data_IF_889168522727
#
_entry.id   IF_889168522727
#
_cell.length_a   1.000
_cell.length_b   1.000
_cell.length_c   1.000
_cell.angle_alpha   90.00
_cell.angle_beta   90.00
_cell.angle_gamma   90.00
#
_symmetry.space_group_name_H-M   'P 1'
#
loop_
_entity.id
_entity.type
_entity.pdbx_description
1 polymer ?
#
# COMPACT_ATOMS: atom_id res chain seq x y z
N UNK A 1 -59.11 -60.79 14.79
CA UNK A 1 -60.05 -60.52 13.80
C UNK A 1 -60.77 -58.99 14.77
N UNK A 2 -61.32 -57.90 14.17
CA UNK A 2 -61.80 -56.94 14.42
C UNK A 2 -60.87 -55.31 14.93
N UNK A 3 -60.87 -54.69 13.88
CA UNK A 3 -61.01 -53.04 14.02
C UNK A 3 -61.28 -52.49 14.73
N UNK A 4 -60.87 -51.12 14.98
CA UNK A 4 -61.38 -49.93 14.99
C UNK A 4 -60.94 -48.97 15.00
N UNK A 5 -60.69 -47.66 14.67
CA UNK A 5 -60.23 -46.54 13.96
C UNK A 5 -60.98 -45.78 15.11
N UNK A 6 -60.60 -44.57 15.30
CA UNK A 6 -60.95 -43.26 15.42
C UNK A 6 -59.84 -42.07 15.15
N UNK A 7 -60.39 -41.27 14.30
CA UNK A 7 -59.57 -39.84 13.86
C UNK A 7 -59.66 -39.21 15.20
N UNK A 8 -59.00 -38.08 15.01
CA UNK A 8 -58.92 -36.32 15.45
C UNK A 8 -57.84 -36.33 16.09
N UNK A 9 -56.65 -35.38 16.83
CA UNK A 9 -56.97 -33.98 15.94
C UNK A 9 -55.70 -33.55 15.64
N UNK A 10 -55.64 -32.84 14.99
CA UNK A 10 -54.31 -31.83 14.43
C UNK A 10 -53.77 -31.10 15.58
N UNK A 11 -52.20 -31.34 16.01
CA UNK A 11 -51.41 -30.14 16.43
C UNK A 11 -49.75 -30.15 15.66
N UNK A 12 -50.37 -29.67 14.24
CA UNK A 12 -48.71 -29.77 13.90
C UNK A 12 -48.15 -28.50 14.58
N UNK A 13 -47.18 -28.30 15.35
CA UNK A 13 -46.84 -27.36 15.96
C UNK A 13 -45.58 -26.94 15.46
N UNK A 14 -45.04 -26.46 14.41
CA UNK A 14 -44.08 -25.38 13.57
C UNK A 14 -43.77 -24.77 14.92
N UNK A 15 -42.78 -25.82 15.23
CA UNK A 15 -41.54 -25.08 16.59
C UNK A 15 -40.97 -24.32 15.10
N UNK A 16 -41.20 -22.43 15.18
CA UNK A 16 -40.50 -21.82 14.19
C UNK A 16 -39.38 -21.67 15.17
N UNK A 17 -38.37 -22.35 14.28
CA UNK A 17 -36.59 -22.24 14.89
C UNK A 17 -36.14 -20.83 14.61
N UNK A 18 -36.69 -20.16 15.63
CA UNK A 18 -36.14 -18.69 15.52
C UNK A 18 -34.49 -19.02 15.55
N UNK A 19 -34.12 -18.96 14.06
CA UNK A 19 -32.73 -18.85 13.74
C UNK A 19 -32.44 -17.66 14.22
N UNK A 20 -32.10 -16.92 15.27
CA UNK A 20 -31.35 -15.62 15.18
C UNK A 20 -30.44 -15.79 14.71
N UNK A 21 -30.22 -15.18 13.43
CA UNK A 21 -29.08 -14.71 12.87
C UNK A 21 -28.34 -13.83 13.28
N UNK A 22 -27.44 -14.40 14.60
CA UNK A 22 -26.55 -13.72 15.33
C UNK A 22 -25.68 -13.03 14.02
N UNK A 23 -25.96 -11.92 14.08
CA UNK A 23 -24.57 -11.13 13.15
C UNK A 23 -23.62 -10.67 14.20
N UNK A 24 -22.99 -11.70 14.15
CA UNK A 24 -21.44 -11.65 14.39
C UNK A 24 -20.84 -11.14 13.44
N UNK A 25 -20.73 -9.42 13.85
CA UNK A 25 -19.47 -8.50 13.66
C UNK A 25 -18.51 -8.44 14.70
N UNK A 26 -17.57 -9.40 14.53
CA UNK A 26 -16.64 -9.41 14.97
C UNK A 26 -15.47 -8.86 13.61
N UNK A 27 -15.38 -8.09 12.70
CA UNK A 27 -14.58 -7.62 11.78
C UNK A 27 -13.46 -6.64 12.03
N UNK A 28 -12.58 -6.83 12.06
CA UNK A 28 -11.76 -5.84 12.61
C UNK A 28 -12.05 -4.39 11.48
N UNK A 29 -12.23 -3.99 12.08
CA UNK A 29 -13.08 -2.37 11.53
C UNK A 29 -11.69 -1.47 10.62
N UNK A 30 -10.50 -2.07 10.99
CA UNK A 30 -9.08 -0.95 10.83
C UNK A 30 -8.57 -2.39 9.18
N UNK A 31 -9.39 -2.91 8.97
CA UNK A 31 -8.73 -3.48 7.76
C UNK A 31 -8.60 -2.91 6.69
N UNK A 32 -7.85 -2.66 5.92
CA UNK A 32 -6.79 -2.08 5.01
C UNK A 32 -6.59 -0.52 5.34
N UNK A 33 -6.53 -0.26 6.38
CA UNK A 33 -6.47 0.98 6.98
C UNK A 33 -4.79 1.46 7.27
N UNK A 34 -3.80 2.14 6.99
CA UNK A 34 -2.65 2.42 7.37
C UNK A 34 -2.79 2.67 8.80
N UNK A 35 -1.42 2.24 9.58
CA UNK A 35 -1.08 2.94 11.06
C UNK A 35 -1.17 3.80 11.40
N UNK A 36 -0.80 5.03 10.75
CA UNK A 36 -0.87 6.31 10.92
C UNK A 36 -2.11 6.70 10.86
N UNK A 37 -3.11 6.64 10.06
CA UNK A 37 -4.45 6.60 9.53
C UNK A 37 -5.69 6.38 10.89
N UNK A 38 -5.02 5.25 11.54
CA UNK A 38 -6.22 4.34 12.59
C UNK A 38 -7.11 5.48 13.40
N UNK A 39 -6.02 6.30 14.60
CA UNK A 39 -6.88 7.50 15.04
C UNK A 39 -7.39 8.61 13.97
N UNK A 40 -7.30 8.40 12.64
CA UNK A 40 -8.57 9.39 11.93
C UNK A 40 -9.73 8.38 12.19
N UNK A 41 -10.11 7.50 12.02
CA UNK A 41 -10.91 6.31 11.92
C UNK A 41 -11.44 6.04 13.25
N UNK A 42 -11.04 6.20 14.25
CA UNK A 42 -11.38 6.17 15.58
C UNK A 42 -12.39 6.59 16.24
N UNK A 43 -12.58 7.92 15.40
CA UNK A 43 -13.37 8.66 15.88
C UNK A 43 -14.97 8.33 15.69
N UNK A 44 -15.66 8.61 16.48
CA UNK A 44 -17.86 8.48 16.60
C UNK A 44 -18.07 8.95 14.93
N UNK A 45 -18.22 10.19 14.35
CA UNK A 45 -17.53 10.43 13.33
C UNK A 45 -16.77 10.85 12.71
N UNK A 46 -16.78 10.77 11.42
CA UNK A 46 -15.13 10.31 10.42
C UNK A 46 -16.28 11.77 9.03
N UNK A 47 -14.90 12.20 8.74
CA UNK A 47 -15.22 13.22 7.43
C UNK A 47 -14.27 12.33 6.25
N UNK A 48 -15.07 12.36 5.10
CA UNK A 48 -14.36 12.13 3.83
C UNK A 48 -13.61 13.51 3.68
N UNK A 49 -11.81 12.83 3.36
CA UNK A 49 -10.50 13.25 3.37
C UNK A 49 -10.77 14.86 2.61
N UNK A 50 -11.53 14.43 1.34
CA UNK A 50 -12.03 15.46 0.16
C UNK A 50 -12.89 16.63 1.11
N UNK A 51 -13.72 15.95 2.24
CA UNK A 51 -14.05 17.22 2.98
C UNK A 51 -15.57 17.09 2.60
N UNK A 52 -15.86 16.53 1.39
CA UNK A 52 -17.41 16.71 0.59
C UNK A 52 -18.45 16.10 1.73
N UNK A 53 -18.78 14.87 2.46
CA UNK A 53 -19.59 15.11 3.84
C UNK A 53 -18.86 13.84 4.76
N UNK A 54 -19.90 13.76 6.08
CA UNK A 54 -19.62 13.37 7.04
C UNK A 54 -20.04 11.62 6.68
N UNK A 55 -19.34 10.47 7.90
CA UNK A 55 -20.25 9.41 7.27
C UNK A 55 -19.64 8.65 9.28
N UNK A 56 -20.48 7.88 9.79
CA UNK A 56 -20.52 7.14 11.02
C UNK A 56 -19.52 6.02 11.26
N UNK A 57 -19.28 5.34 12.04
CA UNK A 57 -18.25 4.08 12.33
C UNK A 57 -19.32 3.09 11.65
N UNK A 58 -20.68 3.17 11.37
CA UNK A 58 -21.39 2.10 10.96
C UNK A 58 -21.30 2.05 9.23
N UNK A 59 -20.73 3.25 8.61
CA UNK A 59 -20.39 3.09 7.64
C UNK A 59 -18.76 3.13 6.72
N UNK A 60 -18.41 2.48 7.73
CA UNK A 60 -16.83 2.58 7.79
C UNK A 60 -16.53 1.21 7.30
N UNK A 61 -16.27 0.71 6.09
CA UNK A 61 -16.35 -0.60 5.66
C UNK A 61 -17.57 -1.46 5.62
N UNK A 62 -18.61 -0.27 4.48
CA UNK A 62 -19.57 -1.58 4.95
C UNK A 62 -20.08 -2.33 3.96
N UNK A 63 -19.28 -2.05 2.64
CA UNK A 63 -19.38 -2.37 1.33
C UNK A 63 -20.67 -1.54 0.81
N UNK A 64 -20.49 -0.16 0.94
CA UNK A 64 -21.06 0.84 0.07
C UNK A 64 -20.55 2.01 -0.34
N UNK A 65 -19.91 2.48 -1.32
CA UNK A 65 -19.44 4.14 -1.09
C UNK A 65 -20.06 4.96 -1.05
N UNK A 66 -19.87 5.92 0.07
CA UNK A 66 -20.70 6.83 0.55
C UNK A 66 -19.11 8.12 -0.13
N UNK A 67 -18.07 8.22 0.56
CA UNK A 67 -17.50 9.14 0.44
C UNK A 67 -17.40 8.90 -1.39
N UNK A 68 -17.16 10.19 -2.17
CA UNK A 68 -16.25 9.94 -3.25
C UNK A 68 -14.85 9.68 -3.65
N UNK A 69 -14.32 10.09 -2.37
CA UNK A 69 -12.80 9.96 -2.74
C UNK A 69 -12.34 8.64 -2.10
N UNK A 70 -13.69 7.91 -1.73
CA UNK A 70 -13.04 6.18 -0.64
C UNK A 70 -12.97 6.46 0.14
N UNK A 71 -12.52 7.23 1.06
CA UNK A 71 -12.44 7.43 2.62
C UNK A 71 -13.15 6.44 3.16
N UNK A 72 -13.88 6.25 3.33
CA UNK A 72 -15.11 5.06 4.13
C UNK A 72 -14.76 3.53 3.57
N UNK A 73 -14.45 3.41 2.18
CA UNK A 73 -14.21 2.20 2.14
C UNK A 73 -12.71 1.77 2.21
N UNK A 74 -12.00 2.03 2.71
CA UNK A 74 -10.61 1.83 2.82
C UNK A 74 -10.34 -0.11 2.65
N UNK A 75 -11.12 -0.96 3.60
CA UNK A 75 -10.99 -2.00 3.76
C UNK A 75 -11.61 -3.00 2.73
N UNK A 76 -12.76 -2.31 1.75
CA UNK A 76 -13.39 -3.07 0.71
C UNK A 76 -13.07 -2.64 -0.57
N UNK A 77 -13.72 -3.54 -1.78
CA UNK A 77 -14.01 -2.74 -2.95
C UNK A 77 -14.98 -1.85 -2.93
N UNK A 78 -15.73 -1.49 -2.45
CA UNK A 78 -17.29 -0.52 -3.21
C UNK A 78 -17.08 0.62 -3.72
N UNK A 79 -15.75 1.43 -3.02
CA UNK A 79 -15.60 2.65 -3.88
C UNK A 79 -14.51 2.71 -4.86
N UNK A 80 -14.67 3.03 -6.17
CA UNK A 80 -13.54 2.65 -6.94
C UNK A 80 -12.50 3.83 -7.19
N UNK A 81 -12.02 4.90 -6.17
CA UNK A 81 -11.05 5.70 -6.15
C UNK A 81 -10.40 4.92 -4.87
N UNK A 82 -11.40 4.01 -3.89
CA UNK A 82 -10.49 3.95 -2.26
C UNK A 82 -9.20 2.87 -2.86
N UNK A 83 -8.68 2.77 -1.44
CA UNK A 83 -7.32 2.26 -1.48
C UNK A 83 -7.13 0.83 -0.65
N UNK A 84 -6.49 0.16 -0.47
CA UNK A 84 -6.26 -1.02 0.40
C UNK A 84 -4.70 -0.63 0.99
N UNK A 85 -5.11 -1.04 1.78
CA UNK A 85 -3.12 -0.92 2.68
C UNK A 85 -3.11 -2.66 3.22
N UNK A 86 -2.08 -3.11 2.22
CA UNK A 86 -1.64 -3.93 2.98
C UNK A 86 -0.20 -4.06 3.87
N UNK A 87 -0.18 -4.72 5.31
CA UNK A 87 0.29 -4.52 6.08
C UNK A 87 1.67 -4.88 5.93
N UNK A 88 1.51 -6.52 5.32
CA UNK A 88 3.00 -7.05 4.86
C UNK A 88 4.33 -7.12 5.83
N UNK A 89 3.65 -7.32 7.28
CA UNK A 89 4.69 -7.52 8.11
C UNK A 89 5.95 -8.54 7.41
N UNK A 90 7.21 -7.92 7.61
CA UNK A 90 8.19 -9.00 7.36
C UNK A 90 8.65 -8.32 5.42
N UNK A 91 7.88 -7.96 4.87
CA UNK A 91 7.82 -7.23 3.79
C UNK A 91 7.62 -5.75 3.74
N UNK A 92 8.11 -4.92 2.61
CA UNK A 92 7.70 -3.21 2.61
C UNK A 92 5.65 -3.73 2.75
N UNK A 93 5.41 -2.61 3.35
CA UNK A 93 3.68 -1.95 3.09
C UNK A 93 3.45 -1.65 1.68
N UNK A 94 2.52 -2.28 1.00
CA UNK A 94 2.01 -1.75 -0.02
C UNK A 94 0.24 -1.42 -0.34
N UNK A 95 0.11 -0.18 -1.10
CA UNK A 95 -1.69 -0.31 -1.55
C UNK A 95 -2.04 -1.00 -2.98
N UNK A 96 -2.94 -1.47 -2.22
CA UNK A 96 -3.51 -2.17 -3.25
C UNK A 96 -4.80 -0.83 -4.10
N UNK A 97 -5.36 -0.93 -5.22
CA UNK A 97 -6.26 -0.48 -5.81
C UNK A 97 -7.77 -1.10 -4.92
N UNK A 98 -8.86 -0.53 -4.61
CA UNK A 98 -9.71 -0.75 -4.19
C UNK A 98 -10.68 -2.43 -5.31
N UNK A 99 -10.88 -2.26 -6.14
CA UNK A 99 -10.92 -3.40 -7.21
C UNK A 99 -10.52 -5.05 -7.13
N UNK A 100 -8.95 -4.66 -6.31
CA UNK A 100 -8.58 -6.35 -5.85
C UNK A 100 -8.57 -6.81 -4.52
N UNK A 101 -8.99 -6.27 -3.97
CA UNK A 101 -10.10 -6.40 -2.49
C UNK A 101 -10.91 -7.43 -2.76
N UNK A 102 -10.84 -8.71 -2.41
CA UNK A 102 -12.29 -10.06 -2.54
C UNK A 102 -12.57 -10.29 -4.23
N UNK A 103 -11.40 -9.61 -5.33
CA UNK A 103 -11.33 -10.19 -6.50
C UNK A 103 -10.78 -11.92 -6.97
N UNK A 104 -10.35 -12.87 -5.96
CA UNK A 104 -10.40 -13.90 -6.09
C UNK A 104 -8.39 -14.21 -6.12
N UNK A 105 -7.77 -13.18 -6.17
CA UNK A 105 -6.29 -13.06 -6.40
C UNK A 105 -5.78 -12.54 -5.08
N UNK A 106 -4.80 -13.27 -4.99
CA UNK A 106 -3.34 -12.79 -4.22
C UNK A 106 -2.43 -11.83 -4.36
N UNK A 107 -3.15 -10.90 -3.72
CA UNK A 107 -2.22 -9.35 -4.30
C UNK A 107 -1.63 -9.09 -2.88
N UNK A 108 -1.78 -9.07 -1.96
CA UNK A 108 -0.83 -8.77 -0.56
C UNK A 108 -0.22 -10.13 -0.57
N UNK A 109 1.23 -9.84 -0.16
CA UNK A 109 1.80 -11.12 0.46
C UNK A 109 1.50 -11.53 1.38
N UNK A 110 0.56 -11.06 2.37
CA UNK A 110 0.23 -11.31 3.75
C UNK A 110 -1.09 -12.01 3.81
N UNK A 111 -1.84 -11.76 1.87
CA UNK A 111 -3.24 -12.47 1.83
C UNK A 111 -4.10 -11.54 2.60
N UNK A 112 -3.83 -10.38 2.67
CA UNK A 112 -4.83 -9.96 4.06
C UNK A 112 -6.06 -9.30 2.76
N UNK A 113 -5.71 -9.07 1.59
CA UNK A 113 -6.46 -8.04 0.60
C UNK A 113 -7.71 -9.36 -0.23
N UNK A 114 -7.92 -10.87 0.31
CA UNK A 114 -8.82 -11.65 0.70
C UNK A 114 -9.24 -12.40 1.10
N UNK A 115 -9.74 -11.68 2.23
CA UNK A 115 -10.65 -11.93 3.49
C UNK A 115 -11.82 -12.56 3.90
N UNK A 116 -12.25 -12.69 2.69
CA UNK A 116 -14.18 -13.19 2.55
C UNK A 116 -13.84 -14.67 2.51
N UNK A 117 -13.16 -15.53 2.37
CA UNK A 117 -12.75 -16.72 2.76
C UNK A 117 -13.09 -17.73 1.66
N UNK A 118 -13.44 -17.35 0.09
CA UNK A 118 -13.46 -17.52 -0.94
C UNK A 118 -12.25 -17.79 -1.41
N UNK A 119 -11.18 -17.31 -1.01
CA UNK A 119 -9.47 -17.91 -1.86
C UNK A 119 -8.90 -17.84 -0.19
N UNK A 120 -8.26 -18.93 -0.66
CA UNK A 120 -7.29 -19.19 0.65
C UNK A 120 -5.61 -18.40 -0.04
N UNK A 121 -4.96 -17.20 0.36
CA UNK A 121 -4.01 -16.78 0.09
C UNK A 121 -3.01 -17.02 1.17
N UNK A 122 -1.51 -17.64 0.46
CA UNK A 122 -0.36 -17.98 1.83
C UNK A 122 0.34 -16.83 1.73
N UNK A 123 0.49 -16.62 3.25
CA UNK A 123 1.67 -15.97 4.11
C UNK A 123 2.92 -16.13 3.33
N UNK A 124 3.47 -15.01 2.50
CA UNK A 124 4.59 -15.02 1.54
C UNK A 124 5.57 -14.26 1.68
N UNK A 125 5.56 -13.52 2.92
CA UNK A 125 6.10 -11.97 3.21
C UNK A 125 7.59 -11.92 3.52
N UNK A 126 7.42 -13.13 4.45
CA UNK A 126 9.05 -13.30 4.74
C UNK A 126 10.21 -13.61 3.75
N UNK A 127 9.67 -14.19 2.96
CA UNK A 127 10.64 -14.78 1.56
C UNK A 127 10.41 -13.73 0.81
N UNK A 128 9.44 -13.08 0.60
CA UNK A 128 9.64 -11.78 -0.34
C UNK A 128 10.66 -10.48 0.78
N UNK A 129 10.61 -10.69 1.37
CA UNK A 129 11.18 -9.85 2.87
C UNK A 129 12.32 -9.82 2.23
N UNK A 130 12.92 -10.96 2.43
CA UNK A 130 14.48 -11.72 2.55
C UNK A 130 15.05 -11.43 1.27
N UNK A 131 14.51 -11.87 0.10
CA UNK A 131 14.94 -11.69 -1.58
C UNK A 131 14.87 -9.93 -1.55
N UNK A 132 13.85 -8.69 -1.46
CA UNK A 132 14.39 -7.73 -1.40
C UNK A 132 15.13 -7.16 -0.37
N UNK A 133 15.58 -7.66 0.83
CA UNK A 133 16.54 -6.83 1.50
C UNK A 133 17.79 -7.23 0.82
N UNK A 134 17.83 -8.92 0.43
CA UNK A 134 19.25 -9.30 -0.51
C UNK A 134 19.38 -8.08 -1.63
N UNK A 135 18.43 -7.92 -2.57
CA UNK A 135 18.19 -6.83 -3.78
C UNK A 135 18.96 -5.56 -3.51
N UNK A 136 18.09 -4.94 -2.19
CA UNK A 136 18.91 -3.38 -1.96
C UNK A 136 20.10 -3.74 -1.41
N UNK A 137 20.40 -4.69 -0.11
CA UNK A 137 22.02 -4.56 -0.37
C UNK A 137 22.94 -4.13 -1.23
N UNK A 138 22.59 -5.26 -2.52
CA UNK A 138 23.57 -5.41 -3.47
C UNK A 138 23.55 -3.72 -4.16
N UNK A 139 22.10 -3.27 -4.74
CA UNK A 139 22.20 -1.90 -4.87
C UNK A 139 23.25 -1.06 -4.15
N UNK A 140 22.81 -0.96 -2.84
CA UNK A 140 23.54 -0.12 -1.93
C UNK A 140 25.20 -0.03 -2.30
N UNK A 141 25.49 -1.93 -2.27
CA UNK A 141 26.68 -1.75 -2.45
C UNK A 141 27.68 -0.61 -3.61
N UNK A 142 26.98 -1.32 -4.86
CA UNK A 142 27.39 -0.52 -6.40
C UNK A 142 27.27 0.79 -6.40
N UNK A 143 26.01 1.36 -5.82
CA UNK A 143 25.72 2.53 -5.32
C UNK A 143 27.28 3.06 -4.01
N UNK A 144 27.47 2.29 -3.43
CA UNK A 144 28.99 3.22 -2.62
C UNK A 144 29.87 3.06 -3.18
N UNK A 145 30.09 1.95 -4.52
CA UNK A 145 31.76 2.07 -5.24
C UNK A 145 31.20 3.48 -6.13
N UNK A 146 30.39 3.29 -6.82
CA UNK A 146 29.92 4.47 -7.94
C UNK A 146 30.63 5.72 -7.14
N UNK A 147 30.06 6.39 -5.81
CA UNK A 147 29.90 7.57 -5.28
C UNK A 147 31.38 7.53 -4.73
N UNK A 148 32.78 6.76 -4.36
CA UNK A 148 33.81 6.78 -4.46
C UNK A 148 34.81 6.90 -5.67
N UNK A 149 34.13 6.55 -6.80
CA UNK A 149 34.97 6.64 -7.63
C UNK A 149 34.25 8.44 -8.49
N UNK A 150 33.35 8.41 -8.23
CA UNK A 150 32.56 9.97 -8.68
C UNK A 150 33.36 11.13 -7.30
N UNK A 151 33.84 10.44 -6.65
CA UNK A 151 34.22 11.66 -5.37
C UNK A 151 35.94 11.90 -6.51
N UNK A 152 36.36 10.81 -6.04
CA UNK A 152 37.95 11.01 -7.00
C UNK A 152 37.85 11.36 -8.45
N UNK A 153 37.31 11.30 -9.40
CA UNK A 153 36.60 11.74 -10.38
C UNK A 153 36.65 13.21 -10.38
N UNK A 154 35.90 13.93 -9.83
CA UNK A 154 35.41 15.35 -9.24
C UNK A 154 36.73 16.26 -8.79
N UNK A 155 38.15 15.20 -8.39
CA UNK A 155 38.78 15.62 -8.04
C UNK A 155 40.12 15.46 -9.45
N UNK A 156 40.18 14.67 -9.45
CA UNK A 156 40.80 14.76 -11.01
C UNK A 156 40.46 16.03 -11.72
N UNK A 157 39.07 16.10 -12.20
CA UNK A 157 38.81 16.73 -13.12
C UNK A 157 38.69 18.85 -12.55
N UNK A 158 38.95 18.69 -11.68
CA UNK A 158 39.03 20.07 -10.64
C UNK A 158 40.69 20.59 -10.68
N UNK A 159 41.43 19.55 -10.66
CA UNK A 159 42.95 19.71 -11.03
C UNK A 159 43.36 19.65 -12.33
N UNK A 160 42.50 19.05 -13.36
CA UNK A 160 42.71 19.52 -15.04
C UNK A 160 42.15 20.99 -14.73
N UNK A 161 41.06 21.28 -14.74
CA UNK A 161 40.22 22.51 -14.51
C UNK A 161 41.44 23.87 -14.55
N UNK A 162 42.13 23.74 -13.36
CA UNK A 162 43.07 24.21 -12.72
C UNK A 162 44.34 24.60 -13.56
N UNK A 163 44.95 23.52 -14.05
CA UNK A 163 45.91 23.70 -14.81
C UNK A 163 45.80 24.33 -16.23
N UNK A 164 44.34 23.93 -17.06
CA UNK A 164 44.52 24.27 -18.06
C UNK A 164 43.91 25.87 -18.29
N UNK A 165 43.31 26.33 -16.90
CA UNK A 165 43.37 27.26 -16.76
C UNK A 165 44.46 28.24 -16.33
N UNK A 166 45.46 27.69 -15.79
CA UNK A 166 46.53 28.30 -15.98
C UNK A 166 47.42 29.02 -17.30
N UNK A 167 47.68 27.63 -17.71
CA UNK A 167 48.42 27.23 -18.92
C UNK A 167 47.27 28.58 -20.27
N UNK A 168 46.05 29.01 -20.34
CA UNK A 168 45.35 29.62 -20.72
C UNK A 168 45.51 30.96 -20.43
N UNK A 169 46.31 31.20 -18.92
CA UNK A 169 46.53 32.47 -18.74
C UNK A 169 47.82 32.84 -19.25
N UNK A 170 48.92 32.15 -19.15
CA UNK A 170 50.12 32.10 -19.80
C UNK A 170 50.42 32.25 -21.33
N UNK A 171 49.65 31.53 -22.03
CA UNK A 171 49.53 31.62 -23.48
C UNK A 171 48.69 33.03 -24.01
N UNK A 172 47.85 33.54 -22.78
CA UNK A 172 46.92 34.78 -23.27
C UNK A 172 48.57 36.19 -23.09
N UNK A 173 49.07 35.67 -21.66
CA UNK A 173 49.96 36.82 -21.70
C UNK A 173 51.06 37.16 -22.77
N UNK A 174 51.90 35.45 -23.39
CA UNK A 174 52.19 35.57 -24.54
C UNK A 174 52.15 35.52 -25.62
N UNK A 175 50.62 35.80 -26.05
CA UNK A 175 49.74 35.90 -27.29
C UNK A 175 50.18 37.57 -27.24
N UNK A 176 49.58 38.71 -26.27
CA UNK A 176 49.98 40.14 -26.18
C UNK A 176 51.45 40.46 -25.75
N UNK A 177 52.31 39.92 -25.39
CA UNK A 177 53.71 40.19 -25.77
C UNK A 177 54.03 40.24 -26.81
N UNK A 178 53.59 39.29 -27.51
CA UNK A 178 54.33 38.62 -29.46
C UNK A 178 53.30 39.90 -30.37
N UNK A 179 51.88 40.09 -30.20
CA UNK A 179 51.46 40.90 -30.88
C UNK A 179 51.73 42.42 -30.38
N UNK A 180 52.44 42.45 -29.35
CA UNK A 180 52.98 44.05 -29.33
C UNK A 180 55.05 44.17 -29.93
N UNK A 181 55.40 43.09 -30.31
CA UNK A 181 56.52 42.77 -30.78
C UNK A 181 56.35 42.81 -32.66
N UNK A 182 54.92 42.61 -33.11
CA UNK A 182 54.65 42.24 -35.00
C UNK A 182 54.18 43.91 -35.02
N UNK A 183 54.15 44.78 -34.07
CA UNK A 183 53.27 46.02 -34.79
C UNK A 183 54.33 46.90 -34.19
#
# INVERSE_FOLDING_TARGET
MKQRLSLMYLSFILIISSRESSSSIPSNSFIGIPPQDEDYFKREIIKCKNGSKKFTKAQLNDDFCDCPDGTDEPGTSACPLGKFYCKNIGHAPSFLYSSRVNDGICDCCDGSDEYDGKVKCPYTCHEAGKVAMESLKRKIEVYQEGVILRKVEIGLAKRAIARDKAELSRLKNEREVVEKVVH
#
